data_IF_178732070360
#
_entry.id   IF_178732070360
#
_cell.length_a   1.000
_cell.length_b   1.000
_cell.length_c   1.000
_cell.angle_alpha   90.00
_cell.angle_beta   90.00
_cell.angle_gamma   90.00
#
_symmetry.space_group_name_H-M   'P 1'
#
loop_
_entity.id
_entity.type
_entity.pdbx_description
1 polymer ?
#
# COMPACT_ATOMS: atom_id res chain seq x y z
N UNK A 1 -17.74 34.80 -5.56
CA UNK A 1 -16.34 33.33 -5.10
C UNK A 1 -16.05 32.46 -6.28
N UNK A 2 -14.62 33.20 -6.61
CA UNK A 2 -13.78 32.04 -7.51
C UNK A 2 -14.14 30.57 -7.35
N UNK A 3 -14.38 29.96 -8.55
CA UNK A 3 -14.98 28.52 -8.13
C UNK A 3 -13.65 27.75 -8.38
N UNK A 4 -13.21 27.09 -7.64
CA UNK A 4 -12.13 26.24 -7.75
C UNK A 4 -11.84 25.32 -8.66
N UNK A 5 -11.11 25.59 -9.07
CA UNK A 5 -10.58 24.63 -10.39
C UNK A 5 -9.68 23.65 -10.46
N UNK A 6 -9.94 22.29 -10.02
CA UNK A 6 -9.60 21.12 -9.27
C UNK A 6 -8.98 20.88 -10.56
N UNK A 7 -9.48 21.07 -11.97
CA UNK A 7 -8.54 20.26 -12.95
C UNK A 7 -7.32 21.25 -13.48
N UNK A 8 -7.11 22.32 -12.94
CA UNK A 8 -6.18 22.84 -13.30
C UNK A 8 -5.10 22.73 -12.36
N UNK A 9 -5.30 22.52 -11.21
CA UNK A 9 -4.57 22.01 -9.97
C UNK A 9 -3.82 20.47 -10.59
N UNK A 10 -4.99 19.55 -10.81
CA UNK A 10 -4.56 18.16 -10.92
C UNK A 10 -3.66 18.00 -12.34
N UNK A 11 -3.90 19.29 -13.30
CA UNK A 11 -2.68 19.61 -14.67
C UNK A 11 -1.40 19.59 -14.29
N UNK A 12 -1.21 20.77 -13.07
CA UNK A 12 -0.02 21.44 -12.24
C UNK A 12 1.12 20.31 -11.78
N UNK A 13 -0.47 19.00 -10.89
CA UNK A 13 0.79 18.31 -9.80
C UNK A 13 0.87 17.20 -10.86
N UNK A 14 0.64 16.54 -11.95
CA UNK A 14 0.63 15.91 -13.19
C UNK A 14 1.81 15.63 -13.51
N UNK A 15 3.09 14.67 -13.30
CA UNK A 15 4.58 14.41 -13.35
C UNK A 15 5.00 13.10 -14.11
N UNK A 16 6.00 12.98 -14.46
CA UNK A 16 6.58 11.62 -14.60
C UNK A 16 6.85 10.62 -12.73
N UNK A 17 7.16 9.41 -12.71
CA UNK A 17 7.39 8.75 -11.45
C UNK A 17 8.83 9.38 -11.03
N UNK A 18 9.29 9.59 -12.03
CA UNK A 18 11.07 9.88 -11.50
C UNK A 18 11.02 11.06 -10.99
N UNK A 19 10.19 12.34 -11.92
CA UNK A 19 9.64 13.71 -11.31
C UNK A 19 9.54 13.98 -10.34
N UNK A 20 8.73 12.94 -10.10
CA UNK A 20 7.62 12.92 -8.50
C UNK A 20 9.01 12.62 -7.49
N UNK A 21 9.14 11.84 -7.87
CA UNK A 21 10.18 11.00 -6.74
C UNK A 21 11.34 11.81 -6.52
N UNK A 22 11.73 12.46 -7.22
CA UNK A 22 12.62 14.11 -7.14
C UNK A 22 12.59 14.67 -5.36
N UNK A 23 11.54 14.63 -4.77
CA UNK A 23 11.14 15.28 -3.77
C UNK A 23 11.98 14.42 -2.80
N UNK A 24 12.18 13.06 -3.05
CA UNK A 24 12.95 12.15 -1.63
C UNK A 24 14.44 12.39 -2.08
N UNK A 25 14.51 12.53 -0.74
CA UNK A 25 16.06 13.03 0.04
C UNK A 25 16.19 11.41 0.56
N UNK A 26 17.68 11.78 1.32
CA UNK A 26 18.33 11.38 2.29
C UNK A 26 17.75 11.60 3.67
N UNK A 27 17.87 10.25 4.26
CA UNK A 27 17.62 10.53 5.55
C UNK A 27 16.22 10.83 5.91
N UNK A 28 15.21 10.70 4.80
CA UNK A 28 13.72 10.27 5.31
C UNK A 28 13.17 9.46 5.71
N UNK A 29 11.86 9.32 6.25
CA UNK A 29 10.87 8.40 6.05
C UNK A 29 10.00 8.53 4.67
N UNK A 30 9.85 7.06 4.19
CA UNK A 30 9.04 6.76 3.24
C UNK A 30 7.91 5.94 3.56
N UNK A 31 6.71 6.48 3.42
CA UNK A 31 5.23 5.43 3.68
C UNK A 31 4.62 5.02 2.22
N UNK A 32 4.93 3.74 2.25
CA UNK A 32 4.10 2.96 0.94
C UNK A 32 2.87 2.36 1.34
N UNK A 33 2.21 2.76 0.49
CA UNK A 33 0.40 1.97 0.83
C UNK A 33 0.47 0.58 0.84
N UNK A 34 -0.62 0.05 2.04
CA UNK A 34 -0.61 -1.24 2.18
C UNK A 34 -1.32 -2.31 1.11
N UNK A 35 -0.89 -3.30 1.23
CA UNK A 35 -1.52 -4.43 0.70
C UNK A 35 -1.52 -4.32 -0.77
N UNK A 36 -2.97 -4.75 -0.73
CA UNK A 36 -3.40 -4.46 -2.54
C UNK A 36 -3.26 -3.22 -2.96
N UNK A 37 -3.31 -1.97 -2.37
CA UNK A 37 -3.36 -0.76 -2.85
C UNK A 37 -1.77 -0.10 -2.68
N UNK A 38 -0.78 -1.09 -2.68
CA UNK A 38 0.42 -0.78 -2.85
C UNK A 38 0.89 -0.13 -4.50
N UNK A 39 1.57 0.91 -4.44
CA UNK A 39 1.99 2.05 -6.07
C UNK A 39 2.83 0.96 -6.55
N UNK A 40 2.56 -0.09 -7.23
CA UNK A 40 3.90 -0.88 -8.21
C UNK A 40 4.75 0.26 -8.56
N UNK A 41 3.96 0.88 -9.25
CA UNK A 41 5.29 1.76 -9.85
C UNK A 41 5.79 2.56 -9.84
N UNK A 42 5.42 2.94 -8.63
CA UNK A 42 5.94 4.65 -7.91
C UNK A 42 7.39 3.42 -6.94
N UNK A 43 6.80 2.23 -6.47
CA UNK A 43 7.79 1.28 -6.25
C UNK A 43 9.03 0.95 -6.18
N UNK A 44 8.29 0.56 -8.02
CA UNK A 44 10.08 0.28 -8.93
C UNK A 44 10.93 1.19 -9.19
N UNK A 45 10.22 2.68 -9.33
CA UNK A 45 10.98 3.91 -9.74
C UNK A 45 11.30 4.10 -8.47
N UNK A 46 10.95 3.95 -7.12
CA UNK A 46 11.70 4.36 -5.59
C UNK A 46 12.65 3.30 -6.11
N UNK A 47 13.08 2.32 -5.79
CA UNK A 47 13.73 1.12 -6.14
C UNK A 47 15.36 1.66 -6.83
N UNK A 48 15.15 2.04 -8.29
CA UNK A 48 16.12 2.89 -9.06
C UNK A 48 16.31 3.76 -8.83
N UNK A 49 15.76 4.62 -7.55
CA UNK A 49 16.16 5.91 -7.16
C UNK A 49 17.38 5.71 -6.03
N UNK A 50 16.62 4.79 -4.98
CA UNK A 50 17.37 4.24 -3.86
C UNK A 50 19.00 3.97 -4.01
N UNK A 51 19.26 3.57 -5.28
CA UNK A 51 20.99 3.57 -5.86
C UNK A 51 21.57 4.29 -5.30
N UNK A 52 21.35 5.69 -5.50
CA UNK A 52 21.41 7.29 -5.34
C UNK A 52 21.17 8.09 -3.73
N UNK A 53 20.72 7.16 -2.98
CA UNK A 53 20.34 7.71 -1.65
C UNK A 53 20.41 6.91 -0.29
N UNK A 54 20.60 7.51 0.32
CA UNK A 54 21.45 7.06 1.99
C UNK A 54 20.82 7.18 2.91
N UNK A 55 20.57 6.11 3.79
CA UNK A 55 19.66 6.17 5.35
C UNK A 55 18.25 6.29 5.09
N UNK A 56 17.62 6.03 4.01
CA UNK A 56 16.24 6.12 3.74
C UNK A 56 15.52 4.80 5.12
N UNK A 57 14.43 5.61 5.66
CA UNK A 57 13.85 4.52 6.18
C UNK A 57 12.01 4.26 6.15
N UNK A 58 12.18 2.99 5.28
CA UNK A 58 10.97 2.34 4.18
C UNK A 58 9.56 1.98 5.49
N UNK A 59 8.90 2.59 5.53
CA UNK A 59 7.47 2.13 6.26
C UNK A 59 6.56 1.52 5.74
N UNK A 60 6.72 -0.18 6.06
CA UNK A 60 5.61 -0.63 5.43
C UNK A 60 4.93 -1.32 6.26
N UNK A 61 3.26 -1.65 6.24
CA UNK A 61 2.43 -3.01 6.75
C UNK A 61 2.32 -4.38 6.09
N UNK A 62 2.03 -4.46 5.25
CA UNK A 62 1.68 -5.68 4.28
C UNK A 62 2.29 -5.65 3.11
N UNK A 63 3.67 -5.75 2.66
CA UNK A 63 4.36 -5.65 1.41
C UNK A 63 3.77 -6.57 0.40
N UNK A 64 3.27 -6.67 -0.57
CA UNK A 64 2.95 -7.64 -1.72
C UNK A 64 3.66 -7.55 -3.17
N UNK A 65 3.69 -6.73 -3.43
CA UNK A 65 4.66 -6.62 -4.59
C UNK A 65 6.41 -6.97 -4.61
N UNK A 66 6.79 -6.64 -3.47
CA UNK A 66 7.92 -6.78 -3.28
C UNK A 66 8.50 -7.03 -2.06
N UNK A 67 9.51 -8.23 -2.00
CA UNK A 67 10.38 -8.35 -0.54
C UNK A 67 10.86 -7.00 -0.14
N UNK A 68 11.25 -7.08 1.33
CA UNK A 68 12.48 -6.10 1.64
C UNK A 68 13.51 -6.68 0.98
N UNK A 69 14.07 -7.88 0.69
CA UNK A 69 15.37 -8.37 0.05
C UNK A 69 15.36 -7.62 -1.23
N UNK A 70 14.22 -7.26 -2.32
CA UNK A 70 13.77 -6.71 -3.12
C UNK A 70 14.86 -5.11 -3.67
N UNK A 71 14.19 -4.41 -2.27
CA UNK A 71 14.24 -3.44 -1.67
C UNK A 71 15.58 -2.67 -1.06
N UNK A 72 16.08 -4.20 -0.09
CA UNK A 72 17.87 -4.07 0.02
C UNK A 72 19.18 -4.67 -0.93
N UNK A 73 18.48 -5.74 -1.44
CA UNK A 73 19.30 -5.93 -2.79
C UNK A 73 19.79 -4.64 -3.72
N UNK A 74 19.26 -4.27 -3.79
CA UNK A 74 19.62 -3.19 -4.91
C UNK A 74 20.28 -1.74 -4.11
N UNK A 75 20.41 -1.97 -2.60
CA UNK A 75 21.59 -0.83 -2.40
C UNK A 75 22.65 -1.36 -2.18
N UNK A 76 23.43 -1.32 -3.33
CA UNK A 76 24.76 -1.69 -3.69
C UNK A 76 25.80 -0.94 -2.30
N UNK A 77 25.08 0.00 -1.32
CA UNK A 77 26.00 0.19 0.07
C UNK A 77 25.10 -0.41 1.09
N UNK A 78 25.71 -1.10 2.04
CA UNK A 78 24.97 -1.44 3.49
C UNK A 78 24.02 -0.58 4.10
N UNK A 79 24.20 0.70 3.63
CA UNK A 79 23.84 1.48 4.10
C UNK A 79 22.91 2.73 3.41
N UNK A 80 22.43 2.32 2.26
CA UNK A 80 21.59 2.83 1.55
C UNK A 80 19.75 2.80 1.91
N UNK A 81 19.65 2.37 2.53
CA UNK A 81 18.39 2.07 2.94
C UNK A 81 17.92 0.91 4.22
N UNK A 82 17.32 1.25 5.10
CA UNK A 82 16.92 0.66 6.28
C UNK A 82 15.58 0.73 6.31
N UNK A 83 14.86 -0.74 5.91
CA UNK A 83 13.42 -1.08 5.72
C UNK A 83 12.93 -1.06 7.97
N UNK A 84 12.16 -0.20 8.00
CA UNK A 84 11.28 0.05 9.01
C UNK A 84 9.95 -1.06 8.89
N UNK A 85 9.15 -2.01 9.90
CA UNK A 85 8.19 -2.75 9.71
C UNK A 85 7.61 -2.49 10.84
N UNK A 86 6.29 -2.13 11.21
CA UNK A 86 5.13 -2.12 12.36
C UNK A 86 4.70 -3.28 11.52
N UNK A 87 4.32 -3.98 11.19
CA UNK A 87 4.01 -4.93 10.81
C UNK A 87 4.58 -5.94 9.48
N UNK A 88 4.63 -6.73 9.19
CA UNK A 88 5.25 -8.05 8.05
C UNK A 88 4.17 -8.46 6.89
N UNK A 89 2.93 -8.75 7.88
CA UNK A 89 1.91 -9.49 7.71
C UNK A 89 2.61 -11.20 7.48
N UNK A 90 2.11 -11.79 6.64
CA UNK A 90 2.23 -13.07 6.60
C UNK A 90 3.90 -13.36 5.24
N UNK A 91 4.33 -12.27 5.49
CA UNK A 91 5.70 -12.49 4.68
C UNK A 91 6.05 -13.79 5.18
N UNK A 92 7.09 -14.87 4.16
CA UNK A 92 7.38 -16.22 4.42
C UNK A 92 8.20 -15.92 5.77
N UNK A 93 8.73 -16.49 6.45
CA UNK A 93 9.68 -15.80 7.56
C UNK A 93 10.94 -16.23 7.10
N UNK A 94 11.16 -16.74 6.03
CA UNK A 94 12.67 -16.79 4.93
C UNK A 94 13.06 -15.94 4.79
N UNK A 95 12.32 -14.39 4.46
CA UNK A 95 12.48 -12.99 4.22
C UNK A 95 12.89 -12.00 5.33
N UNK A 96 12.02 -12.73 6.78
CA UNK A 96 12.55 -11.79 8.11
C UNK A 96 14.01 -12.13 8.79
N UNK A 97 14.05 -13.39 8.21
CA UNK A 97 15.64 -13.93 8.61
C UNK A 97 17.42 -13.52 7.75
N UNK A 98 16.74 -12.95 5.93
CA UNK A 98 17.61 -12.95 5.35
C UNK A 98 18.19 -11.46 5.73
N UNK A 99 17.31 -10.63 6.36
CA UNK A 99 17.47 -9.07 5.59
C UNK A 99 17.18 -7.89 7.31
N UNK A 100 17.62 -8.68 8.06
CA UNK A 100 17.23 -8.33 10.11
C UNK A 100 16.35 -6.98 10.15
N UNK A 101 15.46 -6.91 9.50
CA UNK A 101 14.17 -5.84 9.51
C UNK A 101 14.37 -5.56 10.86
N UNK A 102 14.12 -3.96 11.11
CA UNK A 102 13.71 -3.24 12.31
C UNK A 102 12.18 -3.67 12.42
N UNK A 103 11.66 -4.60 13.09
CA UNK A 103 9.69 -4.75 13.67
C UNK A 103 10.13 -4.21 14.73
N UNK A 104 8.94 -3.32 14.54
CA UNK A 104 8.36 -2.52 15.82
C UNK A 104 7.12 -3.08 16.24
N UNK A 105 7.30 -4.24 16.65
CA UNK A 105 5.75 -4.72 17.29
C UNK A 105 4.76 -3.65 18.14
N UNK A 106 4.06 -3.19 17.42
CA UNK A 106 2.91 -2.25 18.16
C UNK A 106 1.67 -2.62 17.68
N UNK A 107 0.52 -2.61 17.94
CA UNK A 107 -1.58 -2.29 17.58
C UNK A 107 -0.81 -1.37 15.97
N UNK A 108 -1.90 -1.50 15.35
CA UNK A 108 -1.98 -1.09 14.27
C UNK A 108 -2.85 0.81 14.26
N UNK A 109 -3.97 0.40 15.65
CA UNK A 109 -4.19 1.74 16.17
C UNK A 109 -3.19 2.27 16.36
N UNK A 110 -2.20 1.57 17.26
CA UNK A 110 -1.04 2.86 17.84
C UNK A 110 -0.30 3.31 16.92
N UNK A 111 -0.06 2.54 15.75
CA UNK A 111 0.91 3.12 14.50
C UNK A 111 0.15 4.54 14.32
N UNK A 112 -1.06 4.50 13.75
CA UNK A 112 -2.23 5.75 13.36
C UNK A 112 -1.72 6.86 14.44
N UNK A 113 -2.07 6.51 15.66
CA UNK A 113 -1.96 7.51 16.79
C UNK A 113 -0.13 7.83 17.01
N UNK A 114 0.53 7.05 16.44
CA UNK A 114 1.97 7.93 16.33
C UNK A 114 2.48 8.37 15.49
N UNK A 115 2.20 8.27 14.33
CA UNK A 115 2.04 9.10 12.56
C UNK A 115 1.02 10.31 13.28
N UNK A 116 -0.01 10.32 13.85
CA UNK A 116 -0.70 11.53 13.77
C UNK A 116 0.27 12.15 14.91
N UNK A 117 0.31 12.00 16.14
CA UNK A 117 1.13 13.01 16.93
C UNK A 117 2.86 13.09 16.26
N UNK A 118 2.69 13.15 15.66
CA UNK A 118 4.46 13.26 14.82
C UNK A 118 5.14 12.51 15.37
N UNK A 119 5.51 11.57 16.20
CA UNK A 119 6.35 10.44 17.09
C UNK A 119 6.64 9.61 16.28
N UNK A 120 6.40 9.51 15.10
CA UNK A 120 6.63 8.67 13.93
C UNK A 120 6.56 9.54 12.66
N UNK A 121 6.78 11.17 12.36
CA UNK A 121 6.63 11.59 11.42
C UNK A 121 7.21 10.99 9.87
N UNK A 122 6.31 10.85 9.07
CA UNK A 122 6.14 10.71 7.59
C UNK A 122 6.65 11.98 6.98
N UNK A 123 7.42 11.84 6.29
CA UNK A 123 8.26 12.82 5.04
C UNK A 123 7.25 12.79 3.59
N UNK A 124 7.58 11.43 3.54
CA UNK A 124 6.93 11.09 2.01
C UNK A 124 6.06 10.02 2.41
N UNK A 125 4.97 10.04 1.37
CA UNK A 125 3.67 8.94 1.51
C UNK A 125 3.70 9.24 -0.38
N UNK A 126 3.95 7.33 -0.45
CA UNK A 126 3.80 6.54 -1.39
C UNK A 126 2.12 6.00 -1.56
N UNK A 127 1.12 6.76 -2.68
CA UNK A 127 -0.35 6.01 -2.23
C UNK A 127 -0.46 5.96 -3.78
N UNK A 128 -1.59 4.44 -3.71
CA UNK A 128 -2.36 4.50 -4.82
C UNK A 128 -3.48 5.10 -4.47
N UNK A 129 -5.04 5.59 -5.63
CA UNK A 129 -5.40 6.02 -5.76
C UNK A 129 -6.75 5.69 -6.98
N UNK A 130 -7.92 6.08 -6.79
CA UNK A 130 -8.70 6.53 -7.74
C UNK A 130 -8.42 7.51 -8.84
N UNK A 131 -8.74 8.01 -9.97
CA UNK A 131 -9.03 8.95 -10.75
C UNK A 131 -9.74 10.08 -9.73
N UNK A 132 -9.83 11.66 -9.80
CA UNK A 132 -10.53 12.54 -9.02
C UNK A 132 -12.08 12.51 -9.69
N UNK A 133 -12.89 12.52 -8.92
CA UNK A 133 -14.30 12.83 -9.46
C UNK A 133 -14.20 14.39 -10.05
N UNK A 134 -15.73 15.07 -10.38
CA UNK A 134 -16.71 15.56 -10.79
C UNK A 134 -16.15 16.94 -9.23
N UNK A 135 -15.89 16.67 -8.25
CA UNK A 135 -15.25 17.42 -7.27
C UNK A 135 -13.85 17.55 -6.88
N UNK A 136 -13.28 17.14 -7.55
CA UNK A 136 -11.38 16.91 -7.38
C UNK A 136 -11.43 15.55 -6.04
N UNK A 137 -12.25 14.89 -5.94
CA UNK A 137 -11.96 13.76 -4.75
C UNK A 137 -11.10 12.42 -5.44
N UNK A 138 -10.38 12.26 -4.80
CA UNK A 138 -9.40 10.79 -4.92
C UNK A 138 -10.31 9.91 -3.85
N UNK A 139 -10.35 8.31 -4.15
CA UNK A 139 -10.15 7.48 -3.33
C UNK A 139 -9.29 6.35 -2.82
N UNK A 140 -8.65 6.24 -1.80
CA UNK A 140 -7.56 5.45 -1.09
C UNK A 140 -8.14 4.18 -1.78
N UNK A 141 -9.75 3.53 -2.28
CA UNK A 141 -10.23 2.52 -2.81
C UNK A 141 -9.81 1.06 -1.55
N UNK A 142 -9.44 0.12 -2.30
CA UNK A 142 -8.97 -1.34 -1.21
C UNK A 142 -8.00 -0.81 0.36
N UNK A 143 -7.49 0.07 0.12
CA UNK A 143 -6.42 0.55 1.01
C UNK A 143 -6.66 1.62 1.60
N UNK A 144 -7.13 2.17 3.19
CA UNK A 144 -7.83 3.25 3.60
C UNK A 144 -6.83 2.72 4.90
N UNK A 145 -6.79 1.99 5.28
CA UNK A 145 -6.14 1.65 7.22
C UNK A 145 -5.50 3.10 7.81
N UNK A 146 -4.00 2.53 7.81
CA UNK A 146 -2.90 3.70 8.43
C UNK A 146 -2.82 4.55 6.96
N UNK A 147 -2.64 4.47 6.03
CA UNK A 147 -2.41 4.96 4.51
C UNK A 147 -3.62 6.14 4.35
N UNK A 148 -4.55 6.25 4.97
CA UNK A 148 -5.28 7.97 4.94
C UNK A 148 -4.61 8.65 6.31
N UNK A 149 -4.03 8.17 7.34
CA UNK A 149 -3.61 8.27 8.43
C UNK A 149 -1.97 8.97 7.54
N UNK A 150 -1.27 8.10 6.88
CA UNK A 150 -0.04 8.73 6.35
C UNK A 150 -0.67 9.79 5.50
N UNK A 151 -1.27 9.62 4.75
CA UNK A 151 -1.89 10.64 3.84
C UNK A 151 -2.33 12.39 4.15
N UNK A 152 -2.91 12.39 5.01
CA UNK A 152 -2.87 13.44 6.06
C UNK A 152 -1.93 13.83 7.09
N UNK A 153 -0.70 13.06 7.46
CA UNK A 153 0.40 13.67 8.06
C UNK A 153 1.71 13.72 7.42
N UNK A 154 1.83 13.01 5.78
CA UNK A 154 2.54 13.22 5.75
C UNK A 154 3.47 14.94 5.35
N UNK A 155 4.32 14.94 5.14
CA UNK A 155 4.99 16.27 4.37
C UNK A 155 4.65 16.50 2.53
N UNK A 156 5.20 15.20 1.85
CA UNK A 156 4.90 15.18 0.70
C UNK A 156 4.34 13.89 0.54
N UNK A 157 2.99 14.35 0.06
CA UNK A 157 1.93 13.15 -0.37
C UNK A 157 1.98 13.01 -2.32
N UNK A 158 2.41 11.44 -3.10
CA UNK A 158 2.58 11.16 -3.66
C UNK A 158 1.74 10.34 -4.40
N UNK A 159 0.75 10.45 -4.84
CA UNK A 159 -0.08 9.35 -5.90
C UNK A 159 0.18 9.25 -7.11
N UNK A 160 -0.30 8.08 -7.20
CA UNK A 160 -0.16 7.19 -8.03
C UNK A 160 -1.72 6.85 -8.52
N UNK A 161 -2.24 7.75 -9.79
CA UNK A 161 -3.50 7.34 -10.04
C UNK A 161 -4.21 6.22 -10.97
N UNK A 162 -4.74 5.40 -10.65
CA UNK A 162 -4.73 4.25 -11.42
C UNK A 162 -6.44 3.87 -11.30
N UNK A 163 -7.04 3.49 -12.40
CA UNK A 163 -8.28 3.85 -13.31
C UNK A 163 -8.82 2.64 -12.44
N UNK A 164 -8.05 1.11 -12.29
CA UNK A 164 -8.63 0.16 -11.73
C UNK A 164 -8.63 0.01 -10.32
N UNK A 165 -8.57 1.39 -9.28
CA UNK A 165 -8.37 1.11 -8.10
C UNK A 165 -9.87 1.35 -7.97
N UNK A 166 -10.59 0.77 -7.35
CA UNK A 166 -12.37 0.72 -6.90
C UNK A 166 -12.31 1.75 -6.23
N UNK A 167 -13.55 2.38 -6.42
CA UNK A 167 -13.87 3.89 -5.61
C UNK A 167 -14.86 3.27 -4.25
N UNK A 168 -13.91 3.24 -3.09
CA UNK A 168 -14.65 2.96 -1.96
C UNK A 168 -15.31 3.49 -1.48
N UNK A 169 -16.44 3.33 -0.80
CA UNK A 169 -17.49 4.23 0.26
C UNK A 169 -16.59 4.20 1.67
N UNK A 170 -16.74 5.20 2.79
CA UNK A 170 -16.23 5.33 4.09
C UNK A 170 -15.16 6.65 3.92
N UNK A 171 -14.45 6.37 4.43
CA UNK A 171 -13.30 7.56 5.37
C UNK A 171 -12.00 7.36 4.27
N UNK A 172 -12.15 7.12 3.26
CA UNK A 172 -10.92 7.12 2.06
C UNK A 172 -10.63 7.93 1.13
N UNK A 173 -11.54 8.95 1.45
CA UNK A 173 -10.99 10.00 0.30
C UNK A 173 -10.27 11.11 0.68
N UNK A 174 -9.37 11.33 0.04
CA UNK A 174 -8.91 12.66 -0.47
C UNK A 174 -8.67 13.63 -1.83
N UNK A 175 -8.84 14.85 -0.94
CA UNK A 175 -9.30 16.12 -1.99
C UNK A 175 -7.82 16.06 -2.73
N UNK A 176 -7.47 16.76 -3.78
CA UNK A 176 -6.30 17.01 -5.13
C UNK A 176 -5.87 17.60 -4.28
N UNK A 177 -6.20 19.08 -3.43
CA UNK A 177 -5.79 19.60 -2.65
C UNK A 177 -4.50 19.15 -1.45
N UNK A 178 -4.81 18.04 -0.87
CA UNK A 178 -3.96 17.07 -0.06
C UNK A 178 -2.72 16.42 -0.84
N UNK A 179 -2.73 16.16 -2.38
CA UNK A 179 -1.62 15.51 -2.93
C UNK A 179 -0.57 16.82 -3.06
N UNK A 180 0.98 16.21 -3.60
CA UNK A 180 1.43 17.02 -3.85
C UNK A 180 1.96 16.64 -5.55
N UNK A 181 2.27 15.62 -5.50
CA UNK A 181 2.42 14.92 -7.32
C UNK A 181 1.20 13.76 -7.47
N UNK A 182 1.15 14.19 -8.35
CA UNK A 182 0.73 13.05 -9.42
C UNK A 182 0.84 12.18 -10.47
N UNK A 183 0.99 10.88 -10.34
CA UNK A 183 1.20 10.58 -11.48
C UNK A 183 0.58 9.34 -12.20
N UNK A 184 0.21 9.17 -13.27
CA UNK A 184 -1.06 8.34 -14.23
C UNK A 184 -0.23 6.99 -14.14
N UNK A 185 -0.83 6.31 -13.82
CA UNK A 185 -0.39 4.58 -14.40
C UNK A 185 -1.25 3.33 -13.99
N UNK A 186 -1.73 2.99 -14.92
CA UNK A 186 -2.83 2.31 -15.09
C UNK A 186 -2.73 1.19 -15.27
N UNK A 187 -2.63 0.07 -14.33
CA UNK A 187 -2.23 -1.15 -13.64
C UNK A 187 -2.76 -2.27 -12.70
N UNK A 188 -3.07 -3.62 -13.15
CA UNK A 188 -3.80 -4.56 -12.26
C UNK A 188 -3.31 -4.23 -10.58
N UNK A 189 -4.27 -4.17 -9.92
CA UNK A 189 -4.18 -4.73 -8.93
C UNK A 189 -3.51 -5.73 -8.11
N UNK A 190 -2.94 -5.41 -7.05
CA UNK A 190 -2.07 -6.85 -6.60
C UNK A 190 -3.65 -7.90 -5.81
N UNK A 191 -3.64 -8.97 -6.10
CA UNK A 191 -4.25 -10.28 -6.03
C UNK A 191 -3.37 -10.80 -4.35
N UNK A 192 -4.12 -11.14 -3.43
CA UNK A 192 -3.40 -12.03 -2.36
C UNK A 192 -4.60 -13.03 -2.17
N UNK A 193 -3.59 -14.39 -3.07
CA UNK A 193 -4.58 -15.47 -2.82
C UNK A 193 -4.01 -16.25 -1.54
N UNK A 194 -5.50 -16.92 -0.58
CA UNK A 194 -4.87 -17.19 0.89
C UNK A 194 -4.91 -18.62 0.83
N UNK A 195 -4.19 -19.07 1.65
CA UNK A 195 -3.65 -20.56 1.89
C UNK A 195 -4.55 -21.42 1.62
N UNK A 196 -4.55 -22.39 1.44
CA UNK A 196 -5.65 -23.47 1.53
C UNK A 196 -6.21 -23.53 3.15
N UNK A 197 -7.17 -23.32 3.42
CA UNK A 197 -7.58 -23.60 4.76
C UNK A 197 -7.23 -25.38 5.19
N UNK A 198 -8.05 -25.56 4.30
CA UNK A 198 -8.04 -27.40 4.53
C UNK A 198 -6.41 -28.49 4.36
N UNK A 199 -5.65 -27.59 3.90
CA UNK A 199 -4.27 -28.20 3.81
C UNK A 199 -2.64 -27.52 5.00
N UNK A 200 -2.86 -27.41 5.73
CA UNK A 200 -2.41 -26.44 6.30
C UNK A 200 -1.44 -27.74 7.51
N UNK A 201 -1.66 -29.17 7.15
CA UNK A 201 -0.67 -30.52 7.82
C UNK A 201 0.15 -31.35 6.32
N UNK A 202 0.10 -30.73 5.36
CA UNK A 202 0.91 -31.45 4.05
C UNK A 202 1.60 -30.19 3.38
N UNK A 203 3.30 -30.82 3.36
CA UNK A 203 3.75 -29.84 2.53
C UNK A 203 3.76 -30.19 1.09
N UNK A 204 2.75 -30.79 0.74
CA UNK A 204 2.25 -31.17 -1.27
C UNK A 204 1.00 -31.31 -1.04
N UNK A 205 0.32 -30.17 -1.44
CA UNK A 205 -0.82 -29.96 -1.49
C UNK A 205 -1.57 -30.22 -3.32
N UNK A 206 -1.98 -31.17 -3.52
CA UNK A 206 -2.86 -31.33 -5.24
C UNK A 206 -3.75 -31.25 -5.14
N UNK A 207 -4.22 -30.04 -4.36
CA UNK A 207 -5.68 -29.27 -4.70
C UNK A 207 -5.23 -27.97 -5.65
N UNK A 208 -5.85 -28.52 -6.49
CA UNK A 208 -6.03 -28.10 -8.12
C UNK A 208 -7.42 -27.12 -8.28
N UNK A 209 -7.23 -25.78 -7.28
CA UNK A 209 -8.16 -24.77 -7.48
C UNK A 209 -7.60 -23.37 -8.05
N UNK A 210 -7.29 -24.16 -9.28
CA UNK A 210 -7.18 -23.60 -10.64
C UNK A 210 -8.83 -23.15 -10.78
N UNK A 211 -9.11 -22.19 -10.80
CA UNK A 211 -10.36 -22.10 -11.46
C UNK A 211 -11.53 -22.83 -12.50
N UNK A 212 -12.76 -22.82 -11.97
CA UNK A 212 -13.93 -23.58 -12.87
C UNK A 212 -14.77 -24.74 -12.01
N UNK A 213 -15.20 -24.28 -10.89
CA UNK A 213 -16.28 -25.46 -10.80
C UNK A 213 -17.34 -24.72 -9.72
N UNK A 214 -17.29 -22.98 -9.49
CA UNK A 214 -18.40 -22.76 -8.71
C UNK A 214 -19.82 -21.92 -9.00
N UNK A 215 -19.64 -22.39 -10.49
CA UNK A 215 -20.59 -21.87 -11.20
C UNK A 215 -22.31 -22.87 -11.24
N UNK A 216 -22.49 -24.02 -10.63
CA UNK A 216 -23.56 -24.92 -10.46
C UNK A 216 -23.32 -26.15 -9.87
N UNK A 217 -23.83 -25.44 -8.24
CA UNK A 217 -24.20 -26.27 -7.45
C UNK A 217 -25.37 -25.08 -6.85
N UNK A 218 -26.91 -25.59 -6.78
CA UNK A 218 -27.43 -25.14 -5.93
C UNK A 218 -27.80 -25.31 -4.22
N UNK A 219 -27.53 -24.18 -3.62
CA UNK A 219 -27.86 -24.65 -2.33
C UNK A 219 -29.34 -24.87 -2.09
N UNK A 220 -29.52 -25.99 -1.34
CA UNK A 220 -30.87 -26.05 -0.78
C UNK A 220 -30.49 -25.72 0.81
N UNK A 221 -31.42 -25.24 1.44
CA UNK A 221 -31.59 -24.93 2.57
C UNK A 221 -31.58 -26.31 3.67
N UNK A 222 -31.11 -26.94 4.76
CA UNK A 222 -31.47 -27.71 5.37
C UNK A 222 -31.99 -27.15 6.66
N UNK A 223 -33.37 -27.43 6.96
CA UNK A 223 -34.74 -26.96 8.01
C UNK A 223 -33.79 -27.68 9.85
N UNK A 224 -33.04 -26.79 10.45
CA UNK A 224 -32.98 -26.86 11.94
C UNK A 224 -34.24 -27.47 12.57
N UNK A 225 -34.64 -28.50 12.97
CA UNK A 225 -35.73 -28.47 14.27
C UNK A 225 -35.46 -28.08 15.38
N UNK A 226 -35.84 -27.44 16.12
CA UNK A 226 -35.62 -27.01 17.61
C UNK A 226 -36.32 -28.03 18.42
N UNK A 227 -35.50 -28.24 19.28
CA UNK A 227 -36.02 -29.00 20.40
C UNK A 227 -35.76 -28.43 21.76
N UNK A 228 -36.91 -28.21 22.28
CA UNK A 228 -37.60 -27.19 23.56
C UNK A 228 -37.31 -28.18 24.82
N UNK A 229 -36.39 -27.63 25.58
CA UNK A 229 -36.66 -28.15 27.13
C UNK A 229 -36.84 -26.59 27.86
#
# INVERSE_FOLDING_TARGET
>A
MKQYDWAAEYREKLTSAKEALEGVYHCQRVFIGSGCGEPQHLVTELKNRMKRLCDLEIIRLYPLHCSQADIASNASREESATGRFFYLGSAPAKDLIADRPFLTPLSLSTVSRLIKTHLIPIDVALLQMSPPDSSGMMSLGISVDITMTAARSARLVIAQVNTQMPRTYGQGFVHISNVNRIVEKDEMLLTFTPPCIHCRRRHSCSCGQTRSRWINHKYQPRTITQTYY
#
